data_IF_057848550568
#
_entry.id   IF_057848550568
#
_cell.length_a   1.000
_cell.length_b   1.000
_cell.length_c   1.000
_cell.angle_alpha   90.00
_cell.angle_beta   90.00
_cell.angle_gamma   90.00
#
_symmetry.space_group_name_H-M   'P 1'
#
loop_
_entity.id
_entity.type
_entity.pdbx_description
1 polymer ?
#
# COMPACT_ATOMS: atom_id res chain seq x y z
N UNK A 1 -18.34 16.10 -3.65
CA UNK A 1 -17.45 16.63 -4.61
C UNK A 1 -16.41 15.90 -4.00
N UNK A 2 -15.52 15.22 -4.94
CA UNK A 2 -14.74 14.13 -4.21
C UNK A 2 -13.23 15.14 -3.43
N UNK A 3 -12.72 14.41 -2.70
CA UNK A 3 -11.56 14.65 -1.87
C UNK A 3 -10.45 14.02 -2.15
N UNK A 4 -8.90 14.48 -1.87
CA UNK A 4 -7.94 13.52 -1.96
C UNK A 4 -8.04 12.81 -0.63
N UNK A 5 -8.18 11.63 -1.08
CA UNK A 5 -7.71 10.89 0.65
C UNK A 5 -6.40 10.66 0.89
N UNK A 6 -4.90 11.08 0.17
CA UNK A 6 -4.23 11.58 0.18
C UNK A 6 -3.32 12.73 1.28
N UNK A 7 -4.15 14.06 0.56
CA UNK A 7 -3.62 14.87 1.28
C UNK A 7 -4.38 15.61 1.61
N UNK A 8 -5.95 15.84 1.76
CA UNK A 8 -6.96 16.56 1.95
C UNK A 8 -7.17 17.61 1.03
N UNK A 9 -6.59 17.80 -0.03
CA UNK A 9 -7.08 18.95 -1.19
C UNK A 9 -8.10 18.42 -1.87
N UNK A 10 -9.13 19.41 -2.47
CA UNK A 10 -10.18 19.70 -3.02
C UNK A 10 -10.08 19.96 -4.55
N UNK A 11 -8.88 20.47 -5.15
CA UNK A 11 -8.09 20.64 -6.20
C UNK A 11 -8.05 19.66 -7.08
N UNK A 12 -9.17 18.84 -7.57
CA UNK A 12 -9.30 17.75 -8.40
C UNK A 12 -9.37 17.68 -9.69
N UNK A 13 -8.44 17.59 -11.23
CA UNK A 13 -8.53 17.84 -12.24
C UNK A 13 -8.97 16.18 -12.99
N UNK A 14 -10.13 16.33 -14.12
CA UNK A 14 -9.87 15.14 -14.46
C UNK A 14 -8.61 14.78 -15.14
N UNK A 15 -8.65 12.78 -14.99
CA UNK A 15 -7.05 12.39 -15.55
C UNK A 15 -7.52 11.47 -16.39
N UNK A 16 -8.80 10.34 -16.32
CA UNK A 16 -8.90 9.87 -17.45
C UNK A 16 -10.44 9.38 -17.16
N UNK A 17 -11.06 8.80 -18.18
CA UNK A 17 -12.44 8.01 -18.41
C UNK A 17 -12.58 7.05 -18.99
N UNK A 18 -12.87 5.59 -18.59
CA UNK A 18 -13.46 4.38 -19.19
C UNK A 18 -14.74 3.76 -19.52
N UNK A 19 -15.27 3.18 -19.34
CA UNK A 19 -16.61 2.96 -19.97
C UNK A 19 -17.20 3.35 -18.65
N UNK A 20 -16.56 3.11 -17.38
CA UNK A 20 -17.53 2.20 -16.20
C UNK A 20 -17.05 3.57 -14.59
N UNK A 21 -15.59 4.13 -15.37
CA UNK A 21 -15.57 4.94 -14.12
C UNK A 21 -14.50 6.18 -14.83
N UNK A 22 -15.20 7.21 -13.59
CA UNK A 22 -14.06 8.55 -13.77
C UNK A 22 -12.78 8.25 -12.80
N UNK A 23 -11.58 8.85 -13.48
CA UNK A 23 -10.47 9.03 -13.12
C UNK A 23 -9.97 10.39 -12.45
N UNK A 24 -9.64 10.70 -11.57
CA UNK A 24 -9.75 12.10 -11.11
C UNK A 24 -8.00 12.68 -10.61
N UNK A 25 -7.45 13.45 -11.02
CA UNK A 25 -5.87 13.37 -10.59
C UNK A 25 -6.11 14.61 -9.70
N UNK A 26 -5.32 14.79 -8.66
CA UNK A 26 -4.73 15.63 -7.63
C UNK A 26 -4.12 16.76 -7.87
N UNK A 27 -3.96 17.95 -7.91
CA UNK A 27 -2.91 19.04 -8.31
C UNK A 27 -2.05 18.89 -7.29
N UNK A 28 -1.80 18.37 -6.38
CA UNK A 28 -1.08 18.76 -4.93
C UNK A 28 -0.40 17.79 -5.20
N UNK A 29 -0.66 16.35 -4.94
CA UNK A 29 0.37 15.04 -4.91
C UNK A 29 0.22 14.20 -5.70
N UNK A 30 -0.80 14.71 -6.94
CA UNK A 30 -0.70 13.72 -8.25
C UNK A 30 -1.05 12.33 -8.10
N UNK A 31 -1.71 12.08 -6.86
CA UNK A 31 -2.98 10.75 -6.85
C UNK A 31 -3.89 10.69 -7.44
N UNK A 32 -3.97 9.82 -8.15
CA UNK A 32 -5.10 9.49 -9.48
C UNK A 32 -6.13 8.67 -8.67
N UNK A 33 -7.35 9.31 -8.40
CA UNK A 33 -8.44 8.31 -7.68
C UNK A 33 -10.21 8.38 -8.71
N UNK A 34 -10.51 6.79 -8.44
CA UNK A 34 -11.75 7.19 -8.43
C UNK A 34 -12.78 7.92 -8.04
N UNK A 35 -13.64 8.79 -9.25
CA UNK A 35 -14.32 9.44 -8.30
C UNK A 35 -15.62 8.50 -7.61
N UNK A 36 -15.90 9.01 -6.22
CA UNK A 36 -17.02 8.46 -5.34
C UNK A 36 -18.09 8.11 -5.97
N UNK A 37 -18.73 8.76 -6.74
CA UNK A 37 -19.85 7.46 -7.34
C UNK A 37 -19.38 6.52 -7.92
N UNK A 38 -18.40 6.20 -8.97
CA UNK A 38 -17.87 4.83 -9.77
C UNK A 38 -17.55 3.95 -8.51
N UNK A 39 -17.01 4.19 -7.35
CA UNK A 39 -16.82 3.59 -6.77
C UNK A 39 -17.72 1.96 -5.86
N UNK A 40 -17.26 1.10 -5.66
CA UNK A 40 -17.66 0.14 -5.03
C UNK A 40 -18.08 0.39 -3.95
N UNK A 41 -19.50 -0.24 -3.56
CA UNK A 41 -20.01 -0.09 -2.04
C UNK A 41 -18.82 -1.59 -0.83
N UNK A 42 -19.15 -1.42 0.17
CA UNK A 42 -17.84 -1.74 1.00
C UNK A 42 -18.41 -3.47 0.66
N UNK A 43 -19.68 -3.89 0.75
CA UNK A 43 -20.44 -5.07 0.57
C UNK A 43 -19.73 -5.72 -0.65
N UNK A 44 -19.58 -4.93 -1.71
CA UNK A 44 -19.68 -5.25 -3.26
C UNK A 44 -17.86 -5.51 -3.04
N UNK A 45 -17.34 -4.51 -2.59
CA UNK A 45 -15.49 -4.99 -2.77
C UNK A 45 -15.46 -6.09 -1.67
N UNK A 46 -15.48 -6.69 -0.89
CA UNK A 46 -15.64 -7.94 0.31
C UNK A 46 -15.70 -8.77 -0.83
N UNK A 47 -16.82 -9.27 -1.31
CA UNK A 47 -17.73 -9.97 -2.06
C UNK A 47 -16.74 -10.49 -3.07
N UNK A 48 -15.92 -9.38 -3.67
CA UNK A 48 -14.58 -9.26 -4.38
C UNK A 48 -13.19 -10.46 -3.90
N UNK A 49 -12.73 -9.70 -2.64
CA UNK A 49 -11.59 -9.97 -2.20
C UNK A 49 -12.18 -11.58 -1.47
N UNK A 50 -13.38 -12.09 -1.57
CA UNK A 50 -13.68 -13.32 -0.90
C UNK A 50 -13.67 -14.49 -2.43
N UNK A 51 -12.97 -14.18 -3.37
CA UNK A 51 -13.12 -14.99 -4.60
C UNK A 51 -11.49 -15.13 -4.63
N UNK A 52 -10.75 -14.42 -3.84
CA UNK A 52 -9.36 -14.28 -3.87
C UNK A 52 -8.78 -15.76 -3.28
N UNK A 53 -8.28 -16.42 -3.99
CA UNK A 53 -7.23 -17.59 -3.51
C UNK A 53 -5.63 -17.27 -3.10
N UNK A 54 -5.46 -16.59 -1.93
CA UNK A 54 -4.08 -16.72 -2.09
C UNK A 54 -3.45 -17.89 -1.40
N UNK A 55 -2.61 -19.07 -1.96
CA UNK A 55 -2.56 -20.63 -1.54
C UNK A 55 -1.26 -19.70 -0.54
N UNK A 56 -0.81 -20.57 0.79
CA UNK A 56 0.85 -20.51 0.91
C UNK A 56 1.53 -21.35 0.35
N UNK A 57 1.33 -22.25 -0.62
CA UNK A 57 2.08 -22.87 -1.26
C UNK A 57 2.30 -22.48 -2.70
N UNK A 58 1.78 -21.20 -2.91
CA UNK A 58 2.24 -20.98 -4.80
C UNK A 58 3.34 -20.61 -4.58
N UNK A 59 4.04 -21.12 -5.02
CA UNK A 59 5.75 -20.30 -5.93
C UNK A 59 5.71 -19.51 -6.59
N UNK A 60 4.70 -19.26 -6.73
CA UNK A 60 4.34 -17.54 -7.67
C UNK A 60 4.18 -16.56 -6.90
N UNK A 61 3.49 -16.71 -5.89
CA UNK A 61 2.95 -15.78 -5.24
C UNK A 61 4.24 -15.52 -3.86
N UNK A 62 5.10 -16.58 -3.73
CA UNK A 62 6.12 -16.22 -2.76
C UNK A 62 7.12 -15.42 -3.42
N UNK A 63 7.34 -15.45 -4.77
CA UNK A 63 8.20 -15.04 -5.87
C UNK A 63 7.80 -13.70 -6.07
N UNK A 64 6.53 -13.37 -5.87
CA UNK A 64 5.81 -12.14 -6.02
C UNK A 64 6.12 -11.29 -4.60
N UNK A 65 6.30 -12.16 -3.68
CA UNK A 65 5.94 -11.24 -2.01
C UNK A 65 7.51 -11.39 -1.67
N UNK A 66 8.57 -12.04 -2.39
CA UNK A 66 10.11 -11.87 -2.39
C UNK A 66 10.58 -10.30 -2.70
N UNK A 67 9.57 -9.49 -3.23
CA UNK A 67 10.10 -8.59 -4.10
C UNK A 67 10.14 -7.28 -2.85
N UNK A 68 8.94 -8.16 -1.78
CA UNK A 68 9.27 -6.61 -0.47
C UNK A 68 10.03 -7.01 0.75
N UNK A 69 10.03 -8.94 0.60
CA UNK A 69 10.69 -9.44 1.73
C UNK A 69 12.13 -9.11 1.49
N UNK A 70 12.54 -9.55 0.36
CA UNK A 70 14.12 -8.89 0.01
C UNK A 70 15.13 -7.68 0.38
N UNK A 71 14.16 -7.04 -0.01
CA UNK A 71 14.74 -5.53 0.29
C UNK A 71 15.12 -5.26 2.04
N UNK A 72 13.44 -5.91 2.41
CA UNK A 72 13.45 -5.95 4.18
C UNK A 72 14.19 -6.07 4.85
N UNK A 73 14.65 -7.37 4.51
CA UNK A 73 15.62 -8.27 5.23
C UNK A 73 17.06 -7.33 5.04
N UNK A 74 17.20 -7.03 4.41
CA UNK A 74 18.56 -6.00 3.66
C UNK A 74 18.74 -4.86 4.15
N UNK A 75 17.72 -4.32 5.07
CA UNK A 75 17.35 -3.03 5.58
C UNK A 75 17.55 -3.08 7.18
N UNK A 76 17.28 -4.25 7.88
CA UNK A 76 16.76 -4.19 9.30
C UNK A 76 17.87 -5.30 10.21
N UNK A 77 18.08 -5.23 11.50
CA UNK A 77 18.93 -6.37 12.23
C UNK A 77 18.22 -7.39 11.97
N UNK A 78 19.24 -8.46 12.11
CA UNK A 78 18.18 -9.93 12.74
C UNK A 78 17.44 -9.77 13.82
N UNK A 79 15.92 -10.68 14.15
CA UNK A 79 15.35 -10.77 15.07
C UNK A 79 14.27 -9.93 15.95
N UNK A 80 14.46 -8.33 14.56
CA UNK A 80 13.55 -7.56 14.37
C UNK A 80 12.08 -7.86 15.01
N UNK A 81 11.14 -6.69 15.46
CA UNK A 81 9.75 -6.90 15.66
C UNK A 81 8.88 -6.52 13.93
N UNK A 82 8.31 -7.00 13.18
CA UNK A 82 7.97 -6.49 12.23
C UNK A 82 6.13 -6.55 11.91
N UNK A 83 5.17 -5.71 11.67
CA UNK A 83 3.92 -6.06 11.17
C UNK A 83 3.67 -5.88 9.51
N UNK A 84 2.74 -6.94 9.10
CA UNK A 84 2.01 -6.95 7.95
C UNK A 84 1.14 -6.52 8.16
N UNK A 85 0.61 -5.22 7.43
CA UNK A 85 -0.45 -4.71 7.42
C UNK A 85 -1.32 -5.03 5.91
N UNK A 86 -2.02 -5.27 5.99
CA UNK A 86 -3.27 -5.52 5.02
C UNK A 86 -2.77 -7.06 4.72
N UNK A 87 -2.80 -8.17 5.72
CA UNK A 87 -1.57 -8.86 5.19
C UNK A 87 -2.75 -10.22 4.84
N UNK A 88 -4.48 -10.06 4.49
CA UNK A 88 -5.04 -10.89 3.61
C UNK A 88 -5.32 -11.93 4.33
N UNK A 89 -5.97 -12.96 3.75
CA UNK A 89 -5.79 -14.52 4.10
C UNK A 89 -4.67 -14.57 3.77
N UNK A 90 -4.10 -15.79 4.90
CA UNK A 90 -3.39 -16.86 5.16
C UNK A 90 -1.78 -15.91 4.64
N UNK A 91 -1.01 -15.55 5.91
CA UNK A 91 -0.16 -14.26 5.49
C UNK A 91 1.04 -14.75 5.46
N UNK A 92 1.27 -15.06 4.18
CA UNK A 92 2.76 -15.73 3.60
C UNK A 92 4.08 -14.89 3.67
N UNK A 93 3.58 -13.87 3.22
CA UNK A 93 5.03 -12.71 4.18
C UNK A 93 5.41 -12.64 5.29
N UNK A 94 4.33 -12.68 6.28
CA UNK A 94 4.61 -12.88 7.42
C UNK A 94 5.04 -14.25 7.69
N UNK A 95 4.87 -15.39 7.09
CA UNK A 95 5.32 -16.43 7.11
C UNK A 95 6.88 -16.66 7.03
N UNK A 96 7.43 -15.68 5.63
CA UNK A 96 8.15 -16.00 5.13
C UNK A 96 9.85 -14.76 6.10
N UNK A 97 8.95 -14.14 6.88
CA UNK A 97 9.79 -13.43 7.92
C UNK A 97 9.97 -13.78 9.20
N UNK A 98 9.23 -15.07 9.74
CA UNK A 98 9.60 -15.74 11.01
C UNK A 98 10.14 -17.22 10.36
N UNK A 99 10.62 -17.67 9.25
CA UNK A 99 11.27 -18.70 8.80
C UNK A 99 12.55 -18.39 8.97
N UNK A 100 13.17 -16.87 8.41
CA UNK A 100 14.72 -16.47 9.08
C UNK A 100 14.69 -15.58 10.17
N UNK A 101 13.49 -16.04 11.48
CA UNK A 101 13.41 -15.29 12.86
C UNK A 101 13.20 -13.94 13.06
N UNK A 102 12.25 -13.57 12.53
CA UNK A 102 11.97 -12.30 12.52
C UNK A 102 10.26 -12.77 13.74
N UNK A 103 9.97 -11.65 14.08
CA UNK A 103 8.70 -11.57 15.30
C UNK A 103 7.45 -11.00 14.15
N UNK A 104 6.96 -11.64 13.95
CA UNK A 104 5.78 -10.75 13.26
C UNK A 104 4.17 -10.59 13.54
N UNK A 105 4.20 -9.25 13.60
CA UNK A 105 2.46 -9.53 13.71
C UNK A 105 1.80 -9.34 12.44
N UNK A 106 0.59 -9.46 12.31
CA UNK A 106 -0.46 -9.40 11.25
C UNK A 106 -1.54 -8.52 11.61
N UNK A 107 -1.95 -7.89 10.96
CA UNK A 107 -3.42 -6.50 10.54
C UNK A 107 -4.26 -6.81 9.35
N UNK A 108 -5.31 -7.40 9.35
CA UNK A 108 -6.19 -6.88 8.08
C UNK A 108 -7.60 -7.06 8.62
N UNK A 109 -8.09 -5.83 7.64
CA UNK A 109 -9.74 -5.39 8.39
C UNK A 109 -10.32 -6.56 8.08
N UNK A 110 -10.49 -7.86 7.11
CA UNK A 110 -11.30 -8.77 7.02
C UNK A 110 -10.79 -9.72 7.85
N UNK A 111 -9.44 -10.42 7.85
CA UNK A 111 -8.99 -11.43 7.78
C UNK A 111 -8.16 -11.37 9.02
N UNK A 112 -7.81 -10.40 9.45
CA UNK A 112 -7.08 -10.90 11.31
C UNK A 112 -7.07 -9.34 11.73
N UNK A 113 -8.37 -9.07 12.03
CA UNK A 113 -8.81 -7.75 12.57
C UNK A 113 -8.30 -7.68 14.12
N UNK A 114 -7.53 -7.42 14.56
CA UNK A 114 -6.98 -7.53 16.25
C UNK A 114 -6.14 -6.22 16.03
N UNK A 115 -7.06 -4.65 16.32
CA UNK A 115 -6.97 -3.33 16.48
C UNK A 115 -5.09 -3.32 17.77
N UNK A 116 -5.68 -4.05 18.33
CA UNK A 116 -4.29 -4.18 19.70
C UNK A 116 -3.03 -4.63 19.08
N UNK A 117 -2.94 -4.33 18.05
CA UNK A 117 -0.89 -4.51 17.34
C UNK A 117 -1.28 -3.32 16.83
N UNK A 118 -2.14 -2.51 16.58
CA UNK A 118 -1.92 -1.06 15.70
C UNK A 118 -1.52 -0.03 16.96
N UNK A 119 -1.44 -0.80 18.36
CA UNK A 119 -0.74 0.37 19.40
C UNK A 119 0.49 -0.09 20.07
N UNK A 120 1.09 -0.98 19.28
CA UNK A 120 2.53 -1.26 19.23
C UNK A 120 3.55 -0.92 18.46
N UNK A 121 4.68 -0.22 18.70
CA UNK A 121 5.78 -0.25 18.02
C UNK A 121 6.67 -1.58 17.04
N UNK A 122 6.72 -1.08 15.64
CA UNK A 122 7.66 -2.32 15.39
C UNK A 122 9.10 -1.82 14.54
N UNK A 123 9.97 -2.24 14.19
CA UNK A 123 11.33 -2.14 13.66
C UNK A 123 11.11 -1.78 12.20
N UNK A 124 10.15 -2.66 11.59
CA UNK A 124 10.04 -2.11 10.13
C UNK A 124 8.51 -2.45 10.13
N UNK A 125 7.50 -2.35 8.71
CA UNK A 125 5.99 -2.41 8.47
C UNK A 125 6.23 -2.96 7.08
N UNK A 126 5.64 -3.56 6.64
CA UNK A 126 5.41 -4.35 5.47
C UNK A 126 3.76 -3.70 5.01
N UNK A 127 3.54 -3.24 3.64
CA UNK A 127 2.00 -3.19 3.29
C UNK A 127 1.93 -3.16 1.75
N UNK A 128 1.89 -4.67 1.35
CA UNK A 128 1.55 -4.98 -0.08
C UNK A 128 0.36 -5.32 -0.48
N UNK A 129 0.01 -4.91 -1.88
CA UNK A 129 -1.26 -4.38 -2.51
C UNK A 129 -2.68 -4.29 -1.20
N UNK A 130 -2.74 -3.63 -0.57
CA UNK A 130 -3.27 -2.25 -0.10
C UNK A 130 -3.76 -1.51 -0.19
N UNK A 131 -2.84 -0.12 -0.17
CA UNK A 131 -3.11 1.29 -0.24
C UNK A 131 -3.71 1.91 -1.62
N UNK A 132 -3.63 0.96 -2.48
CA UNK A 132 -4.74 1.30 -4.02
C UNK A 132 -6.51 1.19 -3.18
N UNK A 133 -6.64 0.05 -2.51
CA UNK A 133 -7.56 0.10 -1.78
C UNK A 133 -8.46 0.90 -1.22
N UNK A 134 -7.89 2.12 -0.75
CA UNK A 134 -8.00 2.73 0.54
C UNK A 134 -8.34 3.94 0.19
N UNK A 135 -9.46 4.61 0.14
CA UNK A 135 -10.33 5.44 0.24
C UNK A 135 -9.83 7.02 0.89
N UNK A 136 -8.46 6.33 2.20
CA UNK A 136 -8.23 8.01 2.73
C UNK A 136 -6.56 7.18 3.34
N UNK A 137 -5.70 6.84 1.92
CA UNK A 137 -4.45 6.57 1.99
C UNK A 137 -3.66 6.99 3.06
N UNK A 138 -3.32 8.75 3.11
CA UNK A 138 -2.93 9.51 4.05
C UNK A 138 -2.99 9.46 5.52
N UNK A 139 -4.10 9.27 6.11
CA UNK A 139 -4.26 8.40 7.22
C UNK A 139 -3.95 7.41 7.66
N UNK A 140 -4.13 6.17 6.65
CA UNK A 140 -2.88 5.15 6.91
C UNK A 140 -1.45 5.07 7.00
N UNK A 141 -1.32 6.04 5.95
CA UNK A 141 0.18 6.33 5.73
C UNK A 141 1.15 6.74 7.02
N UNK A 142 0.03 7.96 7.46
CA UNK A 142 0.70 8.63 8.67
C UNK A 142 0.11 7.89 9.70
N UNK A 143 -0.88 6.71 10.24
CA UNK A 143 -0.45 5.77 11.03
C UNK A 143 0.41 4.44 10.65
N UNK A 144 0.55 4.27 9.92
CA UNK A 144 1.87 3.01 10.14
C UNK A 144 3.61 3.65 10.23
N UNK A 145 3.62 5.23 9.68
CA UNK A 145 4.62 5.34 10.12
C UNK A 145 4.91 6.37 11.38
N UNK A 146 4.03 6.09 12.38
CA UNK A 146 3.56 6.53 13.41
C UNK A 146 3.86 5.20 14.57
N UNK A 147 4.09 3.96 14.24
CA UNK A 147 4.32 2.83 14.56
C UNK A 147 5.38 2.08 14.43
N UNK A 148 6.44 3.18 13.79
CA UNK A 148 8.03 2.50 13.06
C UNK A 148 8.93 2.84 14.30
N UNK A 149 9.75 2.39 14.82
CA UNK A 149 10.88 2.79 15.27
C UNK A 149 11.54 3.72 14.53
N UNK A 150 12.49 4.90 15.20
CA UNK A 150 13.55 5.41 14.79
C UNK A 150 14.18 4.56 13.73
N UNK A 151 14.16 5.38 11.97
CA UNK A 151 14.68 4.90 11.20
C UNK A 151 14.23 3.14 10.25
N UNK A 152 13.26 3.16 11.23
CA UNK A 152 12.44 1.82 10.47
C UNK A 152 12.14 1.96 9.37
N UNK A 153 11.87 0.82 8.42
CA UNK A 153 11.51 0.89 7.11
C UNK A 153 9.96 0.58 6.90
N UNK A 154 9.15 1.48 6.18
CA UNK A 154 8.03 0.99 5.81
C UNK A 154 8.15 0.99 4.27
N UNK A 155 8.08 -0.59 3.89
CA UNK A 155 7.79 -1.37 3.07
C UNK A 155 6.80 -1.72 2.11
N UNK A 156 6.38 -0.99 1.03
CA UNK A 156 5.12 -0.54 0.12
C UNK A 156 5.54 -1.28 -1.04
N UNK A 157 4.30 -1.98 -1.27
CA UNK A 157 4.23 -2.88 -2.86
C UNK A 157 2.75 -2.60 -2.92
N UNK A 158 3.22 -2.00 -4.29
CA UNK A 158 1.93 -1.51 -5.15
C UNK A 158 2.41 -1.02 -6.60
N UNK A 159 1.35 -0.87 -7.74
CA UNK A 159 1.73 -0.68 -8.99
C UNK A 159 2.19 0.68 -9.16
N UNK A 160 2.90 1.53 -9.47
CA UNK A 160 2.95 3.15 -9.95
C UNK A 160 2.66 3.58 -11.74
N UNK A 161 1.70 4.37 -11.19
CA UNK A 161 1.36 4.88 -12.67
C UNK A 161 2.84 5.85 -13.38
N UNK A 162 2.82 5.42 -14.70
CA UNK A 162 3.98 5.86 -15.66
C UNK A 162 3.81 7.31 -15.94
N UNK A 163 2.51 7.11 -17.03
CA UNK A 163 2.11 8.19 -18.20
C UNK A 163 0.75 8.14 -17.92
N UNK A 164 -0.50 9.17 -18.48
CA UNK A 164 -1.72 8.83 -19.13
C UNK A 164 -2.07 7.81 -20.15
N UNK A 165 -0.98 8.21 -20.74
CA UNK A 165 -1.09 6.89 -21.78
C UNK A 165 -1.09 5.36 -21.92
N UNK A 166 -0.08 5.55 -20.92
CA UNK A 166 0.23 3.83 -20.00
C UNK A 166 -1.18 3.76 -18.80
N UNK A 167 -1.78 4.04 -18.45
CA UNK A 167 -2.98 4.64 -17.30
C UNK A 167 -4.07 3.86 -18.36
N UNK A 168 -4.39 4.61 -19.78
CA UNK A 168 -5.25 4.28 -19.82
C UNK A 168 -5.61 2.58 -20.74
N UNK A 169 -4.38 1.94 -20.99
CA UNK A 169 -4.30 0.99 -21.77
C UNK A 169 -3.96 -0.10 -20.29
N UNK A 170 -3.91 0.24 -19.04
CA UNK A 170 -3.12 -0.49 -17.57
C UNK A 170 -4.57 -1.15 -16.68
N UNK A 171 -4.16 -2.79 -17.40
CA UNK A 171 -5.23 -3.68 -16.67
C UNK A 171 -5.21 -3.34 -15.36
N UNK A 172 -4.52 -2.99 -14.31
CA UNK A 172 -4.33 -2.75 -13.22
C UNK A 172 -5.34 -2.12 -12.53
N UNK A 173 -5.72 -1.13 -13.08
CA UNK A 173 -6.59 -0.01 -12.85
C UNK A 173 -8.06 -0.72 -13.10
N UNK A 174 -7.94 -2.18 -14.15
CA UNK A 174 -9.66 -2.62 -14.13
C UNK A 174 -10.34 -3.09 -13.03
N UNK A 175 -9.35 -3.08 -12.05
CA UNK A 175 -9.90 -4.49 -10.73
C UNK A 175 -10.36 -2.83 -10.43
N UNK A 176 -11.88 -3.47 -9.96
CA UNK A 176 -12.86 -2.42 -9.37
C UNK A 176 -12.32 -1.76 -8.22
N UNK A 177 -11.80 -2.90 -6.95
CA UNK A 177 -11.56 -2.67 -5.40
C UNK A 177 -10.28 -1.10 -5.68
N UNK A 178 -9.65 -1.66 -7.01
CA UNK A 178 -8.53 -0.22 -6.96
C UNK A 178 -9.13 1.00 -7.21
N UNK A 179 -9.09 2.03 -6.36
CA UNK A 179 -9.53 3.02 -5.99
C UNK A 179 -8.74 4.25 -6.03
N UNK A 180 -7.37 4.66 -5.76
CA UNK A 180 -6.11 5.15 -5.39
C UNK A 180 -4.95 4.14 -6.25
N UNK A 181 -4.40 5.44 -7.38
CA UNK A 181 -3.39 4.98 -8.07
C UNK A 181 -2.53 5.78 -7.90
N UNK A 182 -1.00 5.71 -7.87
CA UNK A 182 0.29 6.16 -7.14
C UNK A 182 1.13 6.14 -7.92
N UNK A 183 2.04 6.98 -8.00
CA UNK A 183 3.34 7.49 -8.96
C UNK A 183 4.32 7.67 -8.14
N UNK A 184 5.16 8.26 -8.38
CA UNK A 184 6.43 8.29 -8.40
C UNK A 184 6.49 9.62 -7.68
N UNK A 185 5.78 10.99 -8.43
CA UNK A 185 5.67 11.98 -7.60
C UNK A 185 4.86 12.30 -7.09
N UNK A 186 4.20 11.11 -6.63
CA UNK A 186 2.99 10.95 -5.68
C UNK A 186 4.07 10.88 -4.30
N UNK A 187 4.61 9.59 -4.49
CA UNK A 187 5.12 9.30 -3.22
C UNK A 187 6.21 9.97 -2.59
N UNK A 188 7.08 11.15 -3.93
CA UNK A 188 8.22 11.99 -3.60
C UNK A 188 7.26 13.49 -2.55
N UNK A 189 5.98 13.29 -3.16
CA UNK A 189 5.01 14.02 -2.38
C UNK A 189 4.94 13.63 -0.93
N UNK A 190 4.40 12.38 -0.89
CA UNK A 190 4.51 11.38 0.86
C UNK A 190 5.41 11.60 1.18
N UNK A 191 7.18 11.73 0.97
CA UNK A 191 8.46 11.83 1.35
C UNK A 191 8.22 12.78 1.94
N UNK A 192 7.98 14.38 1.22
CA UNK A 192 8.16 15.52 1.73
C UNK A 192 7.42 15.57 2.63
N UNK A 193 5.95 15.16 2.72
CA UNK A 193 4.97 15.62 3.42
C UNK A 193 5.00 14.92 4.65
N UNK A 194 5.63 13.79 4.82
CA UNK A 194 6.24 13.17 6.52
C UNK A 194 7.19 13.19 6.81
N UNK A 195 8.13 14.12 6.26
CA UNK A 195 9.50 14.17 6.87
C UNK A 195 10.55 12.61 6.55
N UNK A 196 10.02 12.26 5.46
CA UNK A 196 10.54 10.50 5.24
C UNK A 196 11.74 10.80 3.91
N UNK A 197 12.84 9.57 3.77
CA UNK A 197 13.28 9.54 2.81
C UNK A 197 12.37 8.24 1.58
N UNK A 198 12.26 8.43 0.39
CA UNK A 198 11.36 7.45 -0.49
C UNK A 198 12.87 6.93 -1.27
N UNK A 199 12.42 5.77 -1.07
CA UNK A 199 13.47 4.60 -2.33
C UNK A 199 12.68 3.77 -3.02
N UNK A 200 13.12 4.02 -4.47
CA UNK A 200 12.38 2.90 -5.43
C UNK A 200 12.76 1.76 -5.65
N UNK A 201 12.23 0.45 -5.84
CA UNK A 201 13.32 -0.80 -5.72
C UNK A 201 12.42 -1.36 -6.95
N UNK A 202 13.09 -1.94 -8.06
CA UNK A 202 12.35 -2.29 -9.26
C UNK A 202 11.11 -1.55 -9.69
N UNK A 203 10.23 -1.92 -9.73
CA UNK A 203 9.12 -1.39 -10.60
C UNK A 203 7.43 -0.94 -9.59
N UNK A 204 7.63 -1.61 -8.28
CA UNK A 204 6.87 -1.46 -7.76
C UNK A 204 6.12 -1.51 -6.41
N UNK A 205 8.51 -1.24 -5.82
CA UNK A 205 8.62 -1.47 -4.06
C UNK A 205 8.98 -0.07 -3.61
N UNK A 206 8.03 0.16 -2.83
CA UNK A 206 8.42 1.73 -2.31
C UNK A 206 8.65 1.63 -0.90
N UNK A 207 9.91 2.11 -0.33
CA UNK A 207 10.22 2.00 0.75
C UNK A 207 10.33 3.71 1.22
N UNK A 208 9.87 4.05 2.61
CA UNK A 208 10.24 4.96 3.10
C UNK A 208 10.54 4.89 4.11
N UNK A 209 11.55 5.64 4.99
CA UNK A 209 12.38 5.89 6.16
C UNK A 209 12.11 7.16 6.72
N UNK A 210 11.90 7.15 7.87
CA UNK A 210 11.79 8.32 8.71
C UNK A 210 13.35 8.75 8.97
N UNK A 211 13.29 10.18 8.75
CA UNK A 211 14.31 10.53 8.69
C UNK A 211 14.84 10.58 10.21
N UNK A 212 16.50 10.16 10.66
CA UNK A 212 16.58 10.25 11.95
C UNK A 212 16.98 11.30 12.24
N UNK A 213 15.69 12.30 13.36
CA UNK A 213 16.33 13.61 13.71
C UNK A 213 17.02 13.75 15.02
#
# INVERSE_FOLDING_TARGET
MSVCGLCGSEELQPYHQDKRRRYLQCTQCALVIVDERDRLSSEDEKAIYDTHENSLHDEGYRRFLSRAFEPTIERVPSHCKGLDFGCGPGPLLAEMFKEVGFEMACFDLFYANEPEVLNKTYDFITCTEVIEHLSQPGEVLEKLLSLLESGGPLVLMTKLIIDQNRFAQWHYKNDLTHIAFFSRETFDYVAAHFDCQVEFIGNDVIVLTKSKK
#
